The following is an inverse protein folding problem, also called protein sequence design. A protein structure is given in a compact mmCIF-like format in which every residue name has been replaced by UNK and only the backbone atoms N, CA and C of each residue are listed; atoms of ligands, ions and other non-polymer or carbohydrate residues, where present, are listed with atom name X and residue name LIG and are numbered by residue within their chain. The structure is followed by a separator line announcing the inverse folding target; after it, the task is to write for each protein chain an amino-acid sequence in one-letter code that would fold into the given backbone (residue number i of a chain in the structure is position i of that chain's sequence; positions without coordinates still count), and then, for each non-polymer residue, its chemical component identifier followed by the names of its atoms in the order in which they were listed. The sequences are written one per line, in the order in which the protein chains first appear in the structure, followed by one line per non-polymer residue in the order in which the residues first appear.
data_IF_891986017813
#
_entry.id   IF_891986017813
#
_cell.length_a   1.000
_cell.length_b   1.000
_cell.length_c   1.000
_cell.angle_alpha   90.00
_cell.angle_beta   90.00
_cell.angle_gamma   90.00
#
_symmetry.space_group_name_H-M   'P 1'
#
loop_
_entity.id
_entity.type
_entity.pdbx_description
1 polymer ?
#
# COMPACT_ATOMS: atom_id res chain seq x y z
N UNK A 1 2.84 -12.42 -20.11
CA UNK A 1 2.39 -11.54 -18.84
C UNK A 1 2.36 -10.27 -19.06
N UNK A 2 3.06 -9.21 -19.81
CA UNK A 2 2.66 -8.15 -20.01
C UNK A 2 1.16 -7.83 -20.18
N UNK A 3 0.33 -8.18 -21.37
CA UNK A 3 -0.72 -7.57 -20.87
C UNK A 3 -2.14 -8.01 -20.15
N UNK A 4 -1.48 -8.70 -18.97
CA UNK A 4 -2.30 -9.04 -17.72
C UNK A 4 -2.46 -8.00 -16.87
N UNK A 5 -0.67 -7.53 -16.87
CA UNK A 5 -0.31 -6.13 -15.60
C UNK A 5 -1.48 -5.08 -16.42
N UNK A 6 -1.73 -4.43 -17.06
CA UNK A 6 -2.71 -3.40 -17.40
C UNK A 6 -4.13 -4.22 -17.40
N UNK A 7 -4.49 -5.00 -17.74
CA UNK A 7 -5.94 -5.53 -17.31
C UNK A 7 -6.22 -5.49 -15.68
N UNK A 8 -5.06 -6.15 -14.86
CA UNK A 8 -5.25 -6.38 -13.80
C UNK A 8 -5.33 -4.84 -12.74
N UNK A 9 -4.55 -4.03 -13.51
CA UNK A 9 -4.76 -2.40 -13.22
C UNK A 9 -6.02 -1.24 -13.67
N UNK A 10 -6.76 -2.16 -14.40
CA UNK A 10 -7.89 -1.42 -14.58
C UNK A 10 -9.09 -1.90 -13.82
N UNK A 11 -8.83 -3.52 -13.54
CA UNK A 11 -9.59 -3.91 -13.06
C UNK A 11 -9.78 -3.47 -11.53
N UNK A 12 -8.36 -3.09 -10.92
CA UNK A 12 -8.41 -2.80 -9.85
C UNK A 12 -8.92 -1.35 -9.53
N UNK A 13 -8.69 -0.48 -10.05
CA UNK A 13 -9.30 0.93 -10.81
C UNK A 13 -11.02 1.03 -10.62
N UNK A 14 -11.43 0.00 -10.94
CA UNK A 14 -12.74 0.26 -11.15
C UNK A 14 -13.52 -0.64 -9.88
N UNK A 15 -12.85 -1.23 -8.62
CA UNK A 15 -12.82 -1.98 -7.80
C UNK A 15 -12.92 -0.92 -6.89
N UNK A 16 -12.09 0.02 -6.90
CA UNK A 16 -12.01 1.25 -5.83
C UNK A 16 -12.79 2.55 -6.14
N UNK A 17 -12.99 2.51 -7.53
CA UNK A 17 -13.92 3.54 -7.73
C UNK A 17 -15.83 2.46 -7.28
N UNK A 18 -16.39 1.73 -8.20
CA UNK A 18 -16.89 1.33 -6.89
C UNK A 18 -17.21 1.02 -5.74
N UNK A 19 -15.70 0.40 -4.83
CA UNK A 19 -15.91 1.37 -3.13
C UNK A 19 -16.03 2.27 -2.78
N UNK A 20 -15.45 3.30 -3.51
CA UNK A 20 -15.81 4.71 -3.06
C UNK A 20 -17.03 4.98 -3.43
N UNK A 21 -17.69 4.69 -4.40
CA UNK A 21 -19.51 4.75 -4.34
C UNK A 21 -20.41 4.81 -2.99
N UNK A 22 -20.01 3.42 -3.58
CA UNK A 22 -20.83 1.99 -2.03
C UNK A 22 -20.56 2.84 -0.41
N UNK A 23 -19.24 3.20 -0.41
CA UNK A 23 -18.86 3.73 0.87
C UNK A 23 -19.61 4.98 1.36
N UNK A 24 -19.64 5.68 0.39
CA UNK A 24 -20.33 7.11 0.35
C UNK A 24 -21.80 7.42 0.35
N UNK A 25 -22.32 6.15 -0.12
CA UNK A 25 -24.25 6.06 -0.33
C UNK A 25 -24.59 5.94 0.57
N UNK A 26 -23.96 4.54 1.23
CA UNK A 26 -24.90 4.21 2.19
C UNK A 26 -24.44 4.22 4.25
N UNK A 27 -23.58 5.35 4.36
CA UNK A 27 -23.08 6.03 5.35
C UNK A 27 -22.64 4.33 5.72
N UNK A 28 -21.57 3.82 5.21
CA UNK A 28 -21.49 2.36 5.81
C UNK A 28 -20.53 2.74 7.20
N UNK A 29 -19.88 1.23 7.58
CA UNK A 29 -19.24 1.37 9.12
C UNK A 29 -17.57 2.14 8.51
N UNK A 30 -17.63 2.76 9.38
CA UNK A 30 -15.84 3.53 9.24
C UNK A 30 -16.14 5.23 8.30
N UNK A 31 -17.49 5.55 8.11
CA UNK A 31 -17.94 6.93 7.82
C UNK A 31 -17.64 6.97 6.03
N UNK A 32 -17.78 8.56 5.95
CA UNK A 32 -17.61 8.73 4.06
C UNK A 32 -15.71 8.99 4.07
N UNK A 33 -15.49 8.37 2.94
CA UNK A 33 -14.02 8.56 2.49
C UNK A 33 -14.32 9.78 1.49
N UNK A 34 -13.24 10.46 1.37
CA UNK A 34 -13.09 11.64 0.13
C UNK A 34 -11.76 10.43 -1.07
N UNK A 35 -12.37 11.33 -2.29
CA UNK A 35 -11.37 10.87 -3.08
C UNK A 35 -9.88 10.68 -3.08
N UNK A 36 -9.26 11.53 -2.42
CA UNK A 36 -7.80 11.56 -2.34
C UNK A 36 -7.40 10.32 -1.29
N UNK A 37 -7.99 10.14 -0.60
CA UNK A 37 -7.80 8.70 0.59
C UNK A 37 -8.76 7.54 -0.04
N UNK A 38 -9.79 7.70 -0.83
CA UNK A 38 -10.11 6.36 -1.79
C UNK A 38 -9.13 6.02 -2.86
N UNK A 39 -8.12 7.25 -3.27
CA UNK A 39 -7.43 6.60 -4.01
C UNK A 39 -5.86 6.23 -3.62
N UNK A 40 -5.75 7.05 -2.78
CA UNK A 40 -4.60 6.65 -1.91
C UNK A 40 -4.55 5.34 -1.34
N UNK A 41 -6.03 4.81 -0.92
CA UNK A 41 -5.98 3.20 -0.14
C UNK A 41 -6.16 2.52 -1.31
N UNK A 42 -6.51 2.60 -2.71
CA UNK A 42 -6.52 1.77 -3.96
C UNK A 42 -4.84 1.79 -4.13
N UNK A 43 -3.85 2.68 -4.28
CA UNK A 43 -2.67 2.88 -4.72
C UNK A 43 -1.84 1.74 -3.79
N UNK A 44 -2.26 1.94 -2.08
CA UNK A 44 -1.62 1.43 -1.11
C UNK A 44 -1.82 -0.39 -1.36
N UNK A 45 -3.36 -0.66 -1.51
CA UNK A 45 -3.69 -2.30 -1.23
C UNK A 45 -3.18 -2.67 -2.94
N UNK A 46 -3.36 -2.04 -4.16
CA UNK A 46 -2.40 -2.36 -4.80
C UNK A 46 -1.25 -2.83 -5.24
N UNK A 47 -0.11 -2.03 -4.37
CA UNK A 47 1.20 -2.56 -4.21
C UNK A 47 1.29 -3.48 -3.37
N UNK A 48 0.25 -3.82 -2.29
CA UNK A 48 0.97 -4.62 -0.96
C UNK A 48 0.31 -6.17 -1.88
N UNK A 49 -0.78 -6.22 -2.09
CA UNK A 49 -1.87 -7.43 -2.47
C UNK A 49 -1.07 -7.84 -4.10
N UNK A 50 -1.41 -6.81 -4.83
CA UNK A 50 -1.17 -7.18 -6.45
C UNK A 50 0.17 -7.40 -7.35
N UNK A 51 0.90 -6.04 -7.20
CA UNK A 51 2.15 -6.12 -7.50
C UNK A 51 3.42 -6.30 -6.79
N UNK A 52 3.05 -6.80 -5.49
CA UNK A 52 3.93 -7.60 -4.97
C UNK A 52 3.99 -8.96 -5.18
N UNK A 53 2.89 -9.32 -5.40
CA UNK A 53 2.51 -11.11 -5.91
C UNK A 53 2.93 -10.77 -6.95
N UNK A 54 2.52 -9.99 -7.95
CA UNK A 54 3.15 -9.96 -9.77
C UNK A 54 4.52 -10.19 -9.53
N UNK A 55 4.82 -8.96 -9.01
CA UNK A 55 6.97 -9.20 -8.85
C UNK A 55 7.36 -10.21 -8.41
N UNK A 56 6.90 -11.49 -7.32
CA UNK A 56 7.00 -12.56 -7.01
C UNK A 56 7.01 -13.48 -8.02
N UNK A 57 5.94 -13.65 -8.74
CA UNK A 57 5.89 -14.36 -10.32
C UNK A 57 6.65 -13.96 -11.42
N UNK A 58 6.96 -12.56 -11.26
CA UNK A 58 7.42 -12.19 -12.35
C UNK A 58 9.46 -12.34 -11.99
N UNK A 59 9.97 -12.15 -11.09
CA UNK A 59 11.06 -12.46 -11.31
C UNK A 59 11.49 -13.84 -10.81
N UNK A 60 12.51 -14.41 -11.45
CA UNK A 60 12.92 -16.19 -11.59
C UNK A 60 13.99 -16.34 -10.34
N UNK A 61 14.18 -15.35 -9.93
CA UNK A 61 15.59 -15.51 -9.08
C UNK A 61 14.95 -15.68 -7.20
N UNK A 62 15.03 -16.85 -7.13
CA UNK A 62 15.04 -17.66 -5.60
C UNK A 62 15.22 -16.78 -4.37
N UNK A 63 16.43 -15.57 -4.33
CA UNK A 63 16.59 -14.77 -3.33
C UNK A 63 15.31 -13.58 -3.06
N UNK A 64 15.27 -13.21 -4.25
CA UNK A 64 14.11 -11.90 -4.61
C UNK A 64 12.80 -13.16 -4.38
N UNK A 65 12.41 -14.02 -4.70
CA UNK A 65 11.05 -14.41 -4.17
C UNK A 65 11.05 -14.97 -2.72
N UNK A 66 12.00 -15.50 -2.27
CA UNK A 66 12.18 -15.45 -0.51
C UNK A 66 11.67 -14.25 0.38
N UNK A 67 12.24 -13.02 -0.37
CA UNK A 67 12.07 -11.95 0.17
C UNK A 67 10.66 -11.31 -0.22
N UNK A 68 10.24 -11.21 -1.28
CA UNK A 68 8.77 -11.22 -1.33
C UNK A 68 7.56 -11.97 -1.05
N UNK A 69 7.66 -13.32 -0.91
CA UNK A 69 6.41 -14.02 0.01
C UNK A 69 6.90 -14.11 1.12
N UNK A 70 7.78 -13.59 1.94
CA UNK A 70 8.04 -12.96 3.47
C UNK A 70 7.57 -11.93 3.48
N UNK A 71 7.12 -11.01 2.61
CA UNK A 71 6.37 -9.31 2.27
C UNK A 71 5.31 -9.34 2.17
N UNK A 72 4.78 -10.57 1.22
CA UNK A 72 3.64 -10.79 1.14
C UNK A 72 2.70 -11.63 2.44
N UNK A 73 2.93 -12.54 2.72
CA UNK A 73 2.85 -12.84 3.94
C UNK A 73 2.69 -11.72 5.08
N UNK A 74 3.73 -11.16 5.42
CA UNK A 74 3.00 -10.31 6.41
C UNK A 74 2.10 -8.71 5.91
N UNK A 75 1.99 -8.61 4.34
CA UNK A 75 0.89 -8.12 4.21
C UNK A 75 -0.38 -8.51 4.70
N UNK A 76 -0.46 -9.94 3.91
CA UNK A 76 -1.85 -10.82 4.30
C UNK A 76 -2.53 -11.08 5.84
N UNK A 77 -1.09 -11.24 6.15
CA UNK A 77 -1.60 -11.21 7.66
C UNK A 77 -2.19 -9.47 8.33
N UNK A 78 -1.32 -8.96 8.15
CA UNK A 78 -2.09 -7.82 8.29
C UNK A 78 -3.41 -7.39 8.17
N UNK A 79 -3.39 -7.70 6.81
CA UNK A 79 -5.07 -7.57 6.14
C UNK A 79 -6.06 -8.12 6.97
N UNK A 80 -5.77 -9.75 7.28
CA UNK A 80 -6.97 -10.58 8.33
C UNK A 80 -6.92 -9.79 9.52
N UNK A 81 -5.62 -9.68 9.54
CA UNK A 81 -5.82 -8.74 11.73
C UNK A 81 -6.50 -7.94 11.59
N UNK A 82 -6.24 -6.80 11.00
CA UNK A 82 -6.67 -5.50 11.27
C UNK A 82 -8.32 -5.40 10.63
N UNK A 83 -8.71 -6.30 9.08
CA UNK A 83 -9.86 -6.48 8.66
C UNK A 83 -10.66 -6.95 9.71
N UNK A 84 -10.46 -8.00 10.74
CA UNK A 84 -10.93 -8.54 11.93
C UNK A 84 -11.21 -7.75 12.92
N UNK A 85 -9.94 -7.05 13.23
CA UNK A 85 -10.35 -5.54 14.40
C UNK A 85 -11.41 -4.42 13.70
N UNK A 86 -11.38 -3.92 12.30
CA UNK A 86 -12.41 -3.33 12.11
C UNK A 86 -13.38 -4.09 11.65
N UNK A 87 -13.54 -4.92 10.94
CA UNK A 87 -15.31 -5.38 11.11
C UNK A 87 -15.95 -6.52 11.53
N UNK A 88 -15.16 -6.61 12.13
CA UNK A 88 -16.13 -8.06 13.41
C UNK A 88 -15.78 -7.47 14.64
N UNK A 89 -14.58 -7.17 15.79
CA UNK A 89 -14.38 -7.00 17.20
C UNK A 89 -15.07 -5.14 17.15
N UNK A 90 -14.62 -4.40 16.00
CA UNK A 90 -14.69 -3.13 16.11
C UNK A 90 -14.05 -2.28 17.07
N UNK A 91 -13.17 -3.02 17.47
CA UNK A 91 -11.72 -2.62 18.19
C UNK A 91 -10.46 -1.98 17.79
N UNK A 92 -10.55 -1.93 15.86
CA UNK A 92 -9.45 -1.30 15.53
C UNK A 92 -9.05 0.30 16.27
N UNK A 93 -7.62 0.32 16.45
CA UNK A 93 -7.30 1.85 16.91
C UNK A 93 -6.31 1.97 15.54
N UNK A 94 -5.74 3.47 14.87
CA UNK A 94 -4.48 3.70 14.16
C UNK A 94 -3.42 3.06 14.87
N UNK A 95 -2.52 2.99 16.25
CA UNK A 95 -1.41 2.40 16.56
C UNK A 95 -1.41 0.96 16.13
N UNK A 96 -2.60 -0.01 15.97
CA UNK A 96 -2.57 -1.05 15.22
C UNK A 96 -1.55 -0.56 13.19
N UNK A 97 -1.99 0.08 13.31
CA UNK A 97 -1.77 0.58 11.73
C UNK A 97 -0.43 0.57 11.87
N UNK A 98 -0.15 1.60 12.66
CA UNK A 98 1.16 2.20 13.00
C UNK A 98 2.81 1.65 13.17
N UNK A 99 2.07 0.27 13.92
CA UNK A 99 3.09 -0.54 14.43
C UNK A 99 3.26 -1.75 13.39
N UNK A 100 2.50 -2.18 12.47
CA UNK A 100 2.53 -2.89 11.28
C UNK A 100 3.15 -2.07 10.61
N UNK A 101 3.05 -1.35 10.47
CA UNK A 101 3.95 -0.37 8.81
C UNK A 101 5.46 -0.16 9.77
N UNK A 102 5.51 0.41 11.11
CA UNK A 102 7.08 -0.14 11.41
C UNK A 102 7.57 -1.05 11.16
N UNK A 103 7.02 -2.52 11.49
CA UNK A 103 7.29 -3.60 11.41
C UNK A 103 7.64 -4.24 9.48
N UNK A 104 6.63 -3.83 9.06
CA UNK A 104 6.64 -3.90 7.74
C UNK A 104 8.30 -3.32 7.06
N UNK A 105 8.89 -2.01 7.26
CA UNK A 105 9.22 -1.09 7.24
C UNK A 105 11.00 -2.04 7.77
N UNK A 106 11.02 -2.19 8.87
CA UNK A 106 12.26 -3.38 8.93
C UNK A 106 12.09 -4.33 8.51
N UNK A 107 11.51 -5.05 8.21
CA UNK A 107 11.38 -6.63 7.32
C UNK A 107 12.05 -6.14 6.28
N UNK A 108 11.55 -4.74 5.38
CA UNK A 108 11.61 -4.33 3.89
C UNK A 108 13.10 -4.18 3.92
N UNK A 109 13.48 -3.18 4.88
CA UNK A 109 15.17 -2.67 5.03
C UNK A 109 16.03 -3.64 5.20
N UNK A 110 15.59 -5.30 6.18
CA UNK A 110 16.61 -5.98 6.10
C UNK A 110 16.72 -6.93 4.96
N UNK A 111 15.52 -6.68 4.33
CA UNK A 111 15.75 -7.49 2.64
C UNK A 111 16.80 -6.96 2.22
N UNK A 112 16.66 -5.39 2.02
CA UNK A 112 17.60 -4.45 0.91
C UNK A 112 18.70 -4.83 1.27
N UNK A 113 19.11 -4.84 2.69
CA UNK A 113 20.59 -5.02 3.16
C UNK A 113 20.98 -6.31 2.67
N UNK A 114 19.86 -7.56 2.87
CA UNK A 114 20.32 -8.47 2.54
C UNK A 114 20.73 -8.83 0.79
N UNK A 115 19.64 -8.24 -0.13
CA UNK A 115 19.96 -7.90 -1.24
C UNK A 115 21.83 -6.89 -1.69
N UNK A 116 21.46 -5.96 -0.83
CA UNK A 116 22.79 -5.34 -0.86
C UNK A 116 24.20 -6.31 -0.93
N UNK A 117 23.80 -7.09 -0.13
CA UNK A 117 24.84 -7.65 0.29
C UNK A 117 25.17 -9.26 -0.32
N UNK A 118 24.13 -9.21 -1.18
CA UNK A 118 23.94 -10.43 -2.70
C UNK A 118 24.77 -9.95 -3.45
N UNK A 119 24.85 -8.46 -3.80
CA UNK A 119 25.02 -7.91 -5.24
C UNK A 119 25.60 -8.50 -6.09
N UNK A 120 26.97 -9.41 -5.99
CA UNK A 120 27.96 -9.48 -6.74
C UNK A 120 27.52 -11.56 -7.29
N UNK A 121 26.28 -11.68 -7.26
CA UNK A 121 25.85 -12.75 -7.59
C UNK A 121 24.69 -13.03 -7.97
N UNK A 122 24.29 -11.53 -8.23
CA UNK A 122 22.67 -11.37 -9.08
C UNK A 122 22.81 -10.81 -10.25
N UNK A 123 22.28 -10.79 -11.46
CA UNK A 123 22.07 -10.15 -13.00
C UNK A 123 21.51 -9.02 -12.16
N UNK A 124 22.03 -7.77 -12.57
CA UNK A 124 21.93 -6.20 -11.82
C UNK A 124 21.05 -5.80 -12.43
N UNK A 125 19.90 -6.00 -13.37
CA UNK A 125 19.13 -5.36 -13.68
C UNK A 125 17.86 -6.09 -12.95
N UNK A 126 17.75 -7.19 -12.57
CA UNK A 126 16.54 -7.59 -11.29
C UNK A 126 16.53 -7.13 -9.91
N UNK A 127 17.99 -6.68 -9.49
CA UNK A 127 18.15 -6.10 -8.48
C UNK A 127 17.86 -4.76 -7.98
N UNK A 128 18.33 -3.89 -8.89
CA UNK A 128 18.27 -3.05 -9.16
C UNK A 128 16.38 -2.60 -9.35
N UNK A 129 15.46 -3.06 -9.91
CA UNK A 129 14.36 -2.66 -9.45
C UNK A 129 13.38 -3.50 -8.38
N UNK A 130 14.11 -4.45 -8.36
CA UNK A 130 13.60 -5.27 -6.75
C UNK A 130 13.97 -4.21 -5.57
N UNK A 131 15.18 -3.64 -5.89
CA UNK A 131 15.55 -2.65 -4.91
C UNK A 131 14.53 -1.37 -4.90
N UNK A 132 14.55 -0.54 -6.02
CA UNK A 132 13.55 0.23 -6.21
C UNK A 132 12.00 0.45 -5.37
N UNK A 133 11.61 -0.58 -6.23
CA UNK A 133 10.04 -1.57 -5.60
C UNK A 133 10.09 -1.76 -4.58
N UNK A 134 11.51 -2.06 -3.40
CA UNK A 134 11.22 -2.25 -1.76
C UNK A 134 11.71 -0.23 -1.39
N UNK A 135 12.27 0.00 -2.17
CA UNK A 135 12.33 0.77 -1.08
C UNK A 135 10.91 2.05 -1.69
N UNK A 136 9.92 1.92 -2.60
CA UNK A 136 8.93 2.24 -2.88
C UNK A 136 7.81 2.27 -2.00
N UNK A 137 7.96 1.13 -1.43
CA UNK A 137 7.66 0.03 -0.43
C UNK A 137 7.45 0.96 0.88
N UNK A 138 8.66 0.67 1.55
CA UNK A 138 9.03 1.52 2.44
C UNK A 138 8.82 3.13 2.35
N UNK A 139 8.99 4.11 1.48
CA UNK A 139 8.08 5.39 1.42
C UNK A 139 6.45 4.87 1.43
N UNK A 140 5.71 4.15 0.86
CA UNK A 140 4.23 4.14 1.14
C UNK A 140 3.88 4.15 2.81
N UNK A 141 4.63 2.68 3.16
CA UNK A 141 4.70 2.80 4.39
C UNK A 141 4.57 3.92 5.61
N UNK A 142 5.44 4.53 5.58
CA UNK A 142 6.01 5.51 6.15
C UNK A 142 5.19 6.65 6.13
N UNK A 143 4.21 7.24 4.63
CA UNK A 143 3.33 7.67 4.21
C UNK A 143 1.90 7.56 5.33
N UNK A 144 1.41 5.89 5.05
CA UNK A 144 0.71 5.43 6.01
C UNK A 144 0.47 5.78 7.32
N UNK A 145 2.17 5.39 7.59
CA UNK A 145 2.01 5.91 9.11
C UNK A 145 1.52 7.52 9.32
N UNK A 146 2.36 8.42 8.57
CA UNK A 146 1.94 10.23 9.05
C UNK A 146 0.29 10.10 8.40
N UNK A 147 -0.49 9.77 7.80
CA UNK A 147 -1.66 9.50 7.23
C UNK A 147 -1.97 9.32 8.89
N UNK A 148 -2.04 7.85 9.46
CA UNK A 148 -2.42 7.58 10.74
C UNK A 148 -2.24 8.45 11.99
N UNK A 149 -1.21 8.73 12.23
CA UNK A 149 -0.80 9.64 13.52
C UNK A 149 -1.52 11.05 12.93
N UNK A 150 -1.51 11.71 11.79
CA UNK A 150 -2.29 13.35 11.40
C UNK A 150 -4.15 12.18 11.64
N UNK A 151 -4.38 11.44 11.37
CA UNK A 151 -6.06 11.22 11.46
C UNK A 151 -6.01 11.04 12.79
N UNK A 152 -4.84 10.26 13.51
CA UNK A 152 -5.63 9.91 15.30
C UNK A 152 -5.51 11.00 15.93
N UNK A 153 -4.88 12.12 15.49
CA UNK A 153 -4.91 13.72 16.16
C UNK A 153 -6.25 14.08 16.07
N UNK A 154 -6.62 13.89 14.86
CA UNK A 154 -8.06 14.80 14.87
C UNK A 154 -9.45 14.25 14.93
N UNK A 155 -9.65 12.80 15.06
CA UNK A 155 -10.47 11.89 15.80
C UNK A 155 -10.30 11.50 17.40
N UNK A 156 -9.16 10.96 17.43
CA UNK A 156 -8.91 10.38 18.94
C UNK A 156 -8.94 8.95 18.87
N UNK A 157 -10.19 8.98 20.06
CA UNK A 157 -10.74 7.51 20.34
C UNK A 157 -11.64 6.86 19.28
N UNK A 158 -12.43 8.05 18.41
CA UNK A 158 -13.63 7.51 17.52
C UNK A 158 -13.29 6.64 16.67
N UNK A 159 -12.73 5.40 16.57
CA UNK A 159 -12.07 4.66 15.48
C UNK A 159 -12.84 3.02 16.27
N UNK A 160 -13.14 3.42 17.10
CA UNK A 160 -13.96 1.88 17.76
C UNK A 160 -15.80 2.44 18.13
N UNK A 161 -15.88 0.66 17.98
CA UNK A 161 -17.45 0.94 18.34
C UNK A 161 -18.30 1.02 16.95
N UNK A 162 -19.73 0.95 17.42
CA UNK A 162 -20.80 0.70 16.12
C UNK A 162 -20.64 2.45 15.25
N UNK A 163 -19.70 3.58 15.45
CA UNK A 163 -19.65 4.99 14.99
C UNK A 163 -18.29 5.34 14.67
N UNK A 164 -17.63 4.14 14.38
CA UNK A 164 -16.42 4.50 14.07
C UNK A 164 -15.72 5.19 13.15
N UNK A 165 -15.06 5.60 13.34
CA UNK A 165 -14.53 6.56 11.65
C UNK A 165 -13.54 6.22 11.27
N UNK A 166 -12.99 5.61 10.17
CA UNK A 166 -12.11 4.98 9.48
C UNK A 166 -11.91 5.66 8.58
N UNK A 167 -12.08 6.67 7.92
CA UNK A 167 -12.11 7.49 6.74
C UNK A 167 -11.76 9.01 6.80
N UNK A 168 -11.08 9.58 6.18
CA UNK A 168 -11.20 10.77 6.11
C UNK A 168 -12.22 11.63 5.09
N UNK A 169 -12.98 11.86 5.95
CA UNK A 169 -13.92 12.81 4.93
C UNK A 169 -13.72 14.08 3.88
N UNK A 170 -14.42 14.86 3.42
CA UNK A 170 -13.90 16.14 2.40
C UNK A 170 -14.66 17.32 3.76
N UNK A 171 -15.33 16.82 5.02
CA UNK A 171 -15.48 17.71 6.00
C UNK A 171 -13.96 18.43 6.23
N UNK A 172 -14.10 19.94 6.56
CA UNK A 172 -12.82 21.50 6.35
C UNK A 172 -12.32 20.34 7.66
N UNK A 173 -12.38 19.64 8.89
CA UNK A 173 -11.66 19.11 9.94
C UNK A 173 -10.40 18.09 8.80
N UNK A 174 -10.63 17.53 8.05
CA UNK A 174 -9.69 16.72 7.14
C UNK A 174 -8.68 17.52 6.17
N UNK A 175 -9.49 18.49 5.78
CA UNK A 175 -8.52 19.49 4.37
C UNK A 175 -7.14 19.51 3.98
N UNK A 176 -6.78 19.61 5.46
CA UNK A 176 -5.05 19.17 5.62
C UNK A 176 -4.48 17.81 5.24
N UNK A 177 -5.15 16.84 5.95
CA UNK A 177 -4.61 15.36 5.38
C UNK A 177 -5.38 15.03 3.65
N UNK A 178 -6.34 15.70 3.41
CA UNK A 178 -6.69 15.32 1.95
C UNK A 178 -5.46 15.69 0.95
N UNK A 179 -5.74 17.28 1.30
CA UNK A 179 -4.10 18.01 0.23
C UNK A 179 -2.75 17.45 0.10
N UNK A 180 -2.01 17.04 1.25
CA UNK A 180 -1.18 16.15 1.79
C UNK A 180 -1.66 15.13 0.98
N UNK A 181 -2.12 13.97 0.72
CA UNK A 181 -2.83 13.15 0.40
C UNK A 181 -2.63 13.41 -1.38
N UNK A 182 -3.66 13.93 -2.13
CA UNK A 182 -3.25 14.51 -3.31
C UNK A 182 -1.62 14.75 -3.78
N UNK A 183 -0.95 15.91 -2.88
CA UNK A 183 0.28 15.92 -3.65
C UNK A 183 0.82 14.73 -3.60
N UNK A 184 0.73 13.45 -2.27
CA UNK A 184 1.85 12.30 -2.29
C UNK A 184 0.86 11.16 -3.54
N UNK A 185 -0.22 11.53 -3.67
CA UNK A 185 -0.77 10.51 -4.62
C UNK A 185 -0.28 10.96 -6.24
N UNK A 186 -0.16 12.13 -6.44
CA UNK A 186 0.59 12.62 -7.47
C UNK A 186 2.51 11.98 -7.79
N UNK A 187 2.73 12.50 -7.13
CA UNK A 187 4.08 11.60 -6.56
C UNK A 187 4.38 10.35 -6.61
N UNK A 188 3.66 9.72 -6.39
CA UNK A 188 3.40 8.09 -6.03
C UNK A 188 3.33 7.35 -7.23
N UNK A 189 2.14 8.29 -8.26
CA UNK A 189 1.85 8.21 -9.57
C UNK A 189 2.84 7.99 -10.47
N UNK A 190 3.72 8.88 -10.41
CA UNK A 190 5.14 9.23 -11.06
C UNK A 190 6.00 8.67 -10.89
N UNK A 191 6.51 8.18 -9.58
CA UNK A 191 7.35 6.77 -9.56
C UNK A 191 6.79 5.77 -9.89
N UNK A 192 5.75 5.55 -9.71
CA UNK A 192 5.24 3.91 -10.27
C UNK A 192 4.79 3.64 -11.73
N UNK A 193 4.66 4.66 -12.74
CA UNK A 193 4.60 5.33 -13.81
C UNK A 193 6.40 4.87 -14.56
N UNK A 194 7.10 5.69 -14.11
CA UNK A 194 8.75 5.51 -13.84
C UNK A 194 9.28 3.94 -13.63
N UNK A 195 8.73 3.68 -12.75
CA UNK A 195 9.14 2.35 -12.72
C UNK A 195 8.41 1.36 -13.68
N UNK A 196 7.27 1.24 -13.70
CA UNK A 196 6.67 0.44 -14.94
C UNK A 196 7.36 0.57 -15.84
N UNK A 197 7.84 1.99 -16.58
CA UNK A 197 8.29 2.27 -17.90
C UNK A 197 9.86 1.27 -17.58
N UNK A 198 10.98 1.73 -16.78
CA UNK A 198 11.86 0.76 -16.46
C UNK A 198 11.95 -0.58 -16.56
N UNK A 199 10.72 -1.39 -15.85
CA UNK A 199 10.73 -3.04 -16.38
C UNK A 199 10.23 -3.37 -17.46
N UNK A 200 9.44 -2.57 -19.05
CA UNK A 200 9.18 -2.51 -19.69
C UNK A 200 10.71 -2.31 -20.75
N UNK A 201 11.22 -1.39 -20.46
CA UNK A 201 12.60 -1.49 -21.01
C UNK A 201 13.63 -2.33 -20.32
N UNK A 202 13.61 -3.08 -19.46
CA UNK A 202 14.71 -4.19 -18.94
C UNK A 202 13.66 -5.04 -19.77
N UNK A 203 12.69 -5.52 -20.05
CA UNK A 203 12.19 -6.95 -20.31
C UNK A 203 12.66 -7.24 -22.17
N UNK A 204 12.99 -6.33 -22.67
CA UNK A 204 13.31 -6.31 -23.93
C UNK A 204 14.74 -7.55 -24.17
N UNK A 205 14.17 -8.49 -24.95
CA UNK A 205 14.72 -9.66 -25.33
C UNK A 205 16.28 -9.70 -25.38
#
# INVERSE_FOLDING_TARGET
MMLIFPGLVISFVLLIASYYYYQNKQENMGGKISVAKAFWLGYALFNYFIFTVFLYFFLENQIFQSVLFLIICVFYFRALFQGFLMFVTRNWVPNYGMMYNIVCIIIIFSALIKLYLSFGSLKEEGLVLTSLFLFKLILILFTDTIYAYKFKQLIGNNTKGRKAIWYASDERKFEKINRLTIRNNIIFSFISITLIILMILYDKP
#
